data_IF_557953257377
#
_entry.id   IF_557953257377
#
_cell.length_a   1.000
_cell.length_b   1.000
_cell.length_c   1.000
_cell.angle_alpha   90.00
_cell.angle_beta   90.00
_cell.angle_gamma   90.00
#
_symmetry.space_group_name_H-M   'P 1'
#
loop_
_entity.id
_entity.type
_entity.pdbx_description
1 polymer ?
#
# COMPACT_ATOMS: atom_id res chain seq x y z
N UNK A 1 -5.91 15.05 -7.50
CA UNK A 1 -7.10 14.66 -8.12
C UNK A 1 -7.47 13.48 -7.11
N UNK A 2 -8.87 13.44 -7.45
CA UNK A 2 -9.50 12.05 -6.60
C UNK A 2 -9.80 10.95 -8.56
N UNK A 3 -9.29 9.47 -8.18
CA UNK A 3 -9.54 8.84 -9.10
C UNK A 3 -11.46 8.19 -8.97
N UNK A 4 -11.98 8.69 -10.43
CA UNK A 4 -13.43 8.16 -10.40
C UNK A 4 -13.59 6.85 -10.64
N UNK A 5 -13.88 6.53 -9.54
CA UNK A 5 -14.17 4.69 -9.56
C UNK A 5 -15.72 4.90 -9.76
N UNK A 6 -16.54 3.94 -10.76
CA UNK A 6 -18.02 3.91 -11.33
C UNK A 6 -19.04 4.19 -9.36
N UNK A 7 -19.53 5.33 -9.83
CA UNK A 7 -20.49 5.96 -8.79
C UNK A 7 -21.81 4.98 -8.63
N UNK A 8 -22.16 3.90 -8.92
CA UNK A 8 -22.84 3.04 -8.48
C UNK A 8 -23.37 2.38 -7.70
N UNK A 9 -21.87 1.80 -7.53
CA UNK A 9 -21.53 0.80 -6.20
C UNK A 9 -20.53 1.75 -5.15
N UNK A 10 -21.15 1.65 -3.74
CA UNK A 10 -20.16 2.00 -3.08
C UNK A 10 -19.42 1.27 -2.25
N UNK A 11 -18.55 1.40 -2.69
CA UNK A 11 -17.33 0.07 -2.67
C UNK A 11 -16.64 0.27 -1.24
N UNK A 12 -16.71 1.35 -0.91
CA UNK A 12 -15.47 1.83 0.16
C UNK A 12 -13.83 2.13 0.13
N UNK A 13 -13.89 1.45 -1.31
CA UNK A 13 -12.15 1.52 -2.29
C UNK A 13 -11.92 3.36 -3.12
N UNK A 14 -11.19 3.93 -2.58
CA UNK A 14 -11.07 4.80 -3.06
C UNK A 14 -9.30 5.30 -3.50
N UNK A 15 -9.50 5.98 -4.73
CA UNK A 15 -8.03 6.27 -5.30
C UNK A 15 -7.87 7.82 -5.16
N UNK A 16 -6.68 8.21 -5.12
CA UNK A 16 -6.10 9.76 -5.43
C UNK A 16 -4.78 9.68 -5.89
N UNK A 17 -4.83 10.28 -6.52
CA UNK A 17 -3.09 10.80 -7.05
C UNK A 17 -2.43 11.45 -6.67
N UNK A 18 -1.36 11.41 -6.34
CA UNK A 18 -0.04 12.01 -6.22
C UNK A 18 0.41 13.03 -6.82
N UNK A 19 0.75 14.03 -6.42
CA UNK A 19 1.40 15.08 -7.35
C UNK A 19 2.89 14.79 -7.66
N UNK A 20 3.27 14.76 -8.69
CA UNK A 20 4.91 14.76 -9.49
C UNK A 20 5.52 14.91 -8.42
N UNK A 21 5.68 16.48 -7.56
CA UNK A 21 6.70 17.37 -6.58
C UNK A 21 6.72 16.05 -5.39
N UNK A 22 5.88 15.37 -5.09
CA UNK A 22 5.96 14.03 -4.06
C UNK A 22 5.89 12.99 -4.33
N UNK A 23 5.73 12.17 -5.57
CA UNK A 23 6.10 10.96 -5.79
C UNK A 23 7.34 10.57 -6.38
N UNK A 24 7.68 11.81 -7.60
CA UNK A 24 9.54 11.27 -8.04
C UNK A 24 9.87 11.27 -7.61
N UNK A 25 10.76 12.06 -6.22
CA UNK A 25 11.13 11.90 -5.25
C UNK A 25 11.14 10.47 -4.17
N UNK A 26 10.23 10.23 -4.45
CA UNK A 26 9.95 9.14 -3.21
C UNK A 26 10.19 7.56 -3.99
N UNK A 27 9.86 7.81 -5.45
CA UNK A 27 9.50 6.80 -6.39
C UNK A 27 11.72 6.90 -6.41
N UNK A 28 12.39 7.39 -6.72
CA UNK A 28 13.93 8.11 -7.35
C UNK A 28 14.65 7.39 -5.68
N UNK A 29 13.96 7.75 -4.68
CA UNK A 29 14.71 6.98 -3.04
C UNK A 29 14.51 6.00 -3.12
N UNK A 30 13.29 5.02 -3.28
CA UNK A 30 12.80 3.66 -3.42
C UNK A 30 13.36 2.44 -4.28
N UNK A 31 14.10 3.38 -5.40
CA UNK A 31 15.11 2.56 -6.37
C UNK A 31 16.38 2.63 -6.10
N UNK A 32 16.52 2.75 -5.30
CA UNK A 32 18.41 2.93 -4.19
C UNK A 32 18.21 1.55 -3.03
N UNK A 33 17.09 1.45 -2.52
CA UNK A 33 16.89 0.66 -1.85
C UNK A 33 17.57 -0.91 -2.05
N UNK A 34 18.18 -1.69 -1.04
CA UNK A 34 18.27 -2.89 -1.16
C UNK A 34 16.77 -3.43 -1.17
N UNK A 35 16.47 -4.84 -2.57
CA UNK A 35 15.54 -5.22 -2.26
C UNK A 35 15.68 -6.98 -2.07
N UNK A 36 15.03 -7.58 -0.95
CA UNK A 36 15.61 -8.78 -0.97
C UNK A 36 14.34 -9.49 -1.44
N UNK A 37 14.05 -10.66 -1.86
CA UNK A 37 13.72 -11.42 -2.68
C UNK A 37 12.52 -12.47 -1.12
N UNK A 38 11.57 -12.19 -1.36
CA UNK A 38 10.70 -13.41 -0.75
C UNK A 38 11.37 -12.90 1.47
N UNK A 39 11.68 -12.09 1.57
CA UNK A 39 11.99 -11.66 2.76
C UNK A 39 10.96 -10.67 3.58
N UNK A 40 11.10 -11.06 4.60
CA UNK A 40 10.06 -10.40 6.07
C UNK A 40 10.62 -9.36 7.40
N UNK A 41 11.05 -8.46 7.07
CA UNK A 41 12.06 -8.15 8.45
C UNK A 41 10.84 -8.04 9.51
N UNK A 42 11.51 -8.36 10.51
CA UNK A 42 10.49 -7.95 11.50
C UNK A 42 11.11 -6.27 12.23
N UNK A 43 10.28 -6.26 12.52
CA UNK A 43 9.76 -4.43 13.03
C UNK A 43 10.13 -4.58 14.66
N UNK A 44 9.98 -5.76 15.63
CA UNK A 44 10.52 -5.74 16.66
C UNK A 44 12.29 -5.68 16.94
N UNK A 45 12.68 -6.64 15.86
CA UNK A 45 14.31 -6.78 16.61
C UNK A 45 15.18 -6.54 15.46
N UNK A 46 14.93 -6.04 14.30
CA UNK A 46 15.36 -5.26 13.30
C UNK A 46 16.20 -6.91 12.24
N UNK A 47 15.67 -7.64 12.49
CA UNK A 47 16.55 -8.90 12.05
C UNK A 47 15.86 -9.15 10.62
N UNK A 48 16.34 -9.49 9.74
CA UNK A 48 15.92 -9.60 8.83
C UNK A 48 15.43 -11.07 8.44
N UNK A 49 14.46 -11.73 9.12
CA UNK A 49 13.99 -13.36 8.22
C UNK A 49 14.36 -13.09 6.86
N UNK A 50 15.41 -13.78 6.58
CA UNK A 50 15.61 -14.09 5.18
C UNK A 50 14.97 -15.58 4.69
N UNK A 51 13.98 -15.80 4.44
CA UNK A 51 12.70 -16.67 4.02
C UNK A 51 13.68 -17.42 2.70
N UNK A 52 14.68 -18.56 3.29
CA UNK A 52 15.63 -19.11 2.26
C UNK A 52 15.76 -18.81 0.81
N UNK A 53 15.49 -17.57 0.29
CA UNK A 53 15.48 -16.97 -1.16
C UNK A 53 14.29 -17.95 -1.48
N UNK A 54 13.74 -18.53 -1.49
CA UNK A 54 12.05 -18.75 -2.42
C UNK A 54 11.07 -18.11 -1.97
N UNK A 55 10.93 -17.28 -2.80
CA UNK A 55 9.36 -16.63 -3.20
C UNK A 55 8.22 -17.29 -2.84
N UNK A 56 7.78 -16.77 -1.76
CA UNK A 56 6.45 -17.82 -1.57
C UNK A 56 5.54 -17.74 -2.33
N UNK A 57 4.85 -18.95 -2.84
CA UNK A 57 4.08 -19.69 -3.89
C UNK A 57 2.97 -18.61 -4.36
N UNK A 58 2.78 -17.87 -3.09
CA UNK A 58 1.17 -16.59 -2.63
C UNK A 58 1.52 -15.64 -2.97
N UNK A 59 3.09 -15.13 -2.81
CA UNK A 59 3.79 -13.34 -3.24
C UNK A 59 5.09 -13.65 -3.66
N UNK A 60 4.78 -13.08 -4.99
CA UNK A 60 6.30 -13.26 -5.90
C UNK A 60 6.91 -12.26 -5.89
N UNK A 61 7.30 -11.20 -4.89
CA UNK A 61 7.86 -10.34 -4.97
C UNK A 61 9.05 -9.82 -4.37
N UNK A 62 9.77 -9.12 -4.54
CA UNK A 62 11.40 -8.27 -4.02
C UNK A 62 10.21 -7.37 -3.05
N UNK A 63 10.97 -7.11 -2.12
CA UNK A 63 10.23 -5.91 -0.93
C UNK A 63 11.33 -5.42 -0.02
N UNK A 64 11.29 -4.60 0.51
CA UNK A 64 11.94 -3.62 1.60
C UNK A 64 11.11 -3.16 2.40
N UNK A 65 11.22 -2.80 3.85
CA UNK A 65 10.49 -2.90 4.46
C UNK A 65 11.11 -1.23 5.07
N UNK A 66 10.08 -0.85 5.08
CA UNK A 66 10.19 0.76 5.23
C UNK A 66 9.91 1.23 7.06
N UNK A 67 10.93 1.91 7.81
CA UNK A 67 10.59 1.56 9.39
C UNK A 67 11.06 2.68 9.83
N UNK A 68 10.56 3.32 10.62
CA UNK A 68 11.28 4.03 12.14
C UNK A 68 12.54 3.58 12.21
N UNK A 69 13.90 4.46 12.04
CA UNK A 69 13.91 5.69 11.56
C UNK A 69 13.61 6.05 10.19
N UNK A 70 13.49 5.02 9.58
CA UNK A 70 14.23 5.84 7.71
C UNK A 70 12.98 6.53 7.19
N UNK A 71 11.52 6.67 8.03
CA UNK A 71 10.60 7.83 8.16
C UNK A 71 10.94 8.99 8.03
N UNK A 72 12.33 9.78 8.41
CA UNK A 72 12.83 10.76 8.62
C UNK A 72 13.79 11.27 7.08
N UNK A 73 13.56 10.38 6.07
CA UNK A 73 13.91 10.24 4.86
C UNK A 73 12.81 11.51 3.97
N UNK A 74 13.49 12.87 3.74
CA UNK A 74 12.07 13.75 3.30
C UNK A 74 11.54 13.29 2.50
N UNK A 75 11.59 12.37 1.28
CA UNK A 75 10.68 11.79 0.45
C UNK A 75 10.14 10.96 0.97
N UNK A 76 9.86 10.63 1.87
CA UNK A 76 9.34 9.23 2.84
C UNK A 76 8.28 10.73 3.65
N UNK A 77 9.09 11.30 4.62
CA UNK A 77 7.97 12.26 5.39
C UNK A 77 7.04 13.10 4.65
N UNK A 78 7.44 13.40 3.48
CA UNK A 78 6.34 14.50 2.48
C UNK A 78 5.40 13.61 1.85
N UNK A 79 5.87 12.17 1.39
CA UNK A 79 4.82 11.25 0.93
C UNK A 79 3.94 11.09 1.96
N UNK A 80 4.13 10.66 3.36
CA UNK A 80 3.38 10.29 4.40
C UNK A 80 2.35 11.12 4.63
N UNK A 81 2.68 12.93 4.37
CA UNK A 81 1.87 13.89 5.24
C UNK A 81 1.03 13.90 4.07
N UNK A 82 1.26 13.57 2.88
CA UNK A 82 0.63 13.64 1.42
C UNK A 82 -0.74 12.58 2.06
N UNK A 83 -0.09 11.49 2.20
CA UNK A 83 -1.21 10.21 2.65
C UNK A 83 -1.95 10.53 3.48
N UNK A 84 -1.43 11.26 4.18
CA UNK A 84 -2.54 11.88 5.29
C UNK A 84 -3.58 12.68 5.17
N UNK A 85 -3.09 13.89 4.34
CA UNK A 85 -4.23 14.41 4.04
C UNK A 85 -5.34 13.68 2.70
N UNK A 86 -4.73 12.76 2.11
CA UNK A 86 -5.59 11.73 0.88
C UNK A 86 -6.39 10.87 2.47
N UNK A 87 -6.20 10.74 3.23
CA UNK A 87 -6.89 10.07 4.36
C UNK A 87 -7.73 11.03 4.97
N UNK A 88 -7.72 12.16 5.05
CA UNK A 88 -8.87 13.52 5.93
C UNK A 88 -9.63 13.15 4.53
N UNK A 89 -9.67 13.20 3.38
CA UNK A 89 -10.67 13.43 2.33
C UNK A 89 -11.54 12.20 2.34
N UNK A 90 -10.46 10.82 2.59
CA UNK A 90 -11.46 9.54 2.53
C UNK A 90 -12.47 9.98 4.04
N UNK A 91 -12.33 10.22 4.86
CA UNK A 91 -12.96 10.08 5.69
C UNK A 91 -13.58 11.14 6.11
N UNK A 92 -14.01 12.46 5.47
CA UNK A 92 -14.66 13.44 5.00
C UNK A 92 -16.14 12.68 4.84
N UNK A 93 -15.60 11.57 3.58
CA UNK A 93 -16.72 11.00 2.59
C UNK A 93 -17.75 9.84 3.41
N UNK A 94 -16.94 9.01 4.28
CA UNK A 94 -16.92 7.81 5.19
C UNK A 94 -17.26 8.47 6.76
N UNK A 95 -17.90 8.98 7.09
CA UNK A 95 -17.67 10.03 8.22
C UNK A 95 -18.11 9.65 9.54
N UNK A 96 -18.47 8.45 9.19
CA UNK A 96 -18.87 7.29 10.69
C UNK A 96 -17.33 6.44 11.40
N UNK A 97 -15.92 7.00 10.07
CA UNK A 97 -14.53 6.73 10.78
C UNK A 97 -14.09 7.74 11.64
N UNK A 98 -14.38 8.78 11.48
CA UNK A 98 -14.26 10.02 12.50
C UNK A 98 -14.90 9.44 13.74
N UNK A 99 -16.39 9.13 13.67
CA UNK A 99 -16.88 8.96 14.71
C UNK A 99 -16.45 7.35 15.65
N UNK A 100 -15.77 7.09 15.08
CA UNK A 100 -15.54 5.72 15.58
C UNK A 100 -14.10 5.60 16.80
N UNK A 101 -13.78 6.76 16.67
CA UNK A 101 -12.46 7.25 17.55
C UNK A 101 -10.59 7.83 16.39
N UNK A 102 -10.09 8.08 16.99
CA UNK A 102 -8.39 7.80 16.98
C UNK A 102 -7.93 7.10 15.98
N UNK A 103 -7.76 7.09 14.61
CA UNK A 103 -6.68 6.33 13.84
C UNK A 103 -5.68 7.01 13.42
N UNK A 104 -4.73 6.51 13.19
CA UNK A 104 -3.66 6.66 11.92
C UNK A 104 -3.39 6.40 10.99
N UNK A 105 -2.46 6.68 10.22
CA UNK A 105 -1.45 6.06 9.19
C UNK A 105 -0.57 5.01 10.15
N UNK A 106 -0.28 3.46 9.64
CA UNK A 106 0.64 2.85 10.16
C UNK A 106 1.75 3.61 9.92
N UNK A 107 3.15 4.45 9.92
CA UNK A 107 4.11 4.77 9.54
C UNK A 107 4.97 3.50 8.88
N UNK A 108 4.59 2.05 9.50
CA UNK A 108 5.87 0.98 8.92
C UNK A 108 4.88 0.53 7.45
N UNK A 109 5.76 0.50 6.76
CA UNK A 109 5.26 0.03 5.12
C UNK A 109 6.35 -0.51 4.28
N UNK A 110 5.63 -1.18 3.20
CA UNK A 110 6.51 -1.85 2.72
C UNK A 110 6.76 -1.47 1.44
N UNK A 111 7.61 -0.85 0.90
CA UNK A 111 8.16 -1.04 -1.02
C UNK A 111 8.20 -2.20 -1.55
N UNK A 112 6.92 -2.72 -2.56
CA UNK A 112 7.31 -4.12 -3.22
C UNK A 112 7.46 -3.64 -4.68
N UNK A 113 8.36 -4.44 -5.19
CA UNK A 113 8.44 -4.76 -6.76
C UNK A 113 8.39 -5.89 -7.43
N UNK A 114 7.33 -6.44 -8.48
CA UNK A 114 6.85 -7.55 -8.98
C UNK A 114 7.71 -7.41 -10.04
N UNK A 115 8.02 -8.41 -10.39
CA UNK A 115 8.84 -9.04 -11.63
C UNK A 115 8.04 -9.21 -12.37
N UNK A 116 8.07 -8.96 -13.82
CA UNK A 116 7.14 -9.56 -15.12
C UNK A 116 6.52 -10.98 -14.72
N UNK A 117 5.29 -11.40 -14.53
CA UNK A 117 5.03 -12.18 -15.04
C UNK A 117 4.55 -12.98 -13.60
N UNK A 118 5.35 -12.27 -12.18
CA UNK A 118 5.13 -12.54 -10.75
C UNK A 118 3.84 -11.87 -10.25
N UNK A 119 3.04 -12.44 -8.96
CA UNK A 119 2.07 -11.69 -8.45
C UNK A 119 1.81 -11.99 -6.97
N UNK A 120 0.59 -11.34 -6.26
CA UNK A 120 0.36 -12.03 -5.39
C UNK A 120 -0.96 -12.85 -5.53
N UNK A 121 -0.59 -13.84 -5.70
CA UNK A 121 -1.60 -14.67 -6.32
C UNK A 121 -2.46 -15.70 -5.26
N UNK A 122 -2.42 -15.00 -3.97
CA UNK A 122 -3.75 -15.47 -3.06
C UNK A 122 -4.38 -14.20 -2.37
N UNK A 123 -5.40 -14.65 -2.44
CA UNK A 123 -6.43 -13.94 -1.67
C UNK A 123 -6.74 -13.97 -0.44
N UNK A 124 -6.23 -12.70 0.36
CA UNK A 124 -6.34 -11.84 1.93
C UNK A 124 -6.99 -11.00 2.32
N UNK A 125 -6.91 -10.92 3.41
CA UNK A 125 -7.74 -9.40 4.08
C UNK A 125 -6.50 -9.14 4.75
N UNK A 126 -6.08 -7.85 5.82
CA UNK A 126 -5.05 -7.46 6.08
C UNK A 126 -5.32 -7.91 7.83
N UNK A 127 -6.35 -8.18 8.26
CA UNK A 127 -7.00 -8.93 9.59
C UNK A 127 -7.34 -9.99 9.82
N UNK A 128 -6.30 -10.62 9.00
CA UNK A 128 -5.94 -12.11 9.15
C UNK A 128 -5.22 -12.96 10.40
N UNK A 129 -4.83 -12.19 11.21
CA UNK A 129 -4.13 -12.16 12.52
C UNK A 129 -4.54 -11.83 13.86
N UNK A 130 -4.20 -12.21 14.94
CA UNK A 130 -4.73 -11.52 16.37
C UNK A 130 -3.71 -9.68 16.07
N UNK A 131 -2.61 -10.06 15.94
CA UNK A 131 -1.63 -8.98 15.89
C UNK A 131 -2.21 -8.00 14.98
N UNK A 132 -2.87 -8.08 13.62
CA UNK A 132 -3.84 -7.61 12.20
C UNK A 132 -5.08 -6.67 12.75
N UNK A 133 -5.77 -7.18 14.00
CA UNK A 133 -6.93 -6.95 14.09
C UNK A 133 -7.29 -5.12 14.50
N UNK A 134 -6.16 -4.48 14.49
CA UNK A 134 -6.08 -2.91 14.24
C UNK A 134 -6.37 -2.21 13.53
N UNK A 135 -6.26 -3.23 12.09
CA UNK A 135 -6.09 -2.28 11.11
C UNK A 135 -7.64 -2.20 10.25
N UNK A 136 -8.20 -1.10 10.55
CA UNK A 136 -9.28 -0.59 9.42
C UNK A 136 -9.09 -0.50 8.12
N UNK A 137 -8.26 0.33 7.61
CA UNK A 137 -8.19 0.27 6.21
C UNK A 137 -6.84 -0.41 6.17
N UNK A 138 -7.29 -0.57 4.69
CA UNK A 138 -5.56 -1.23 3.50
C UNK A 138 -5.01 0.23 3.22
N UNK A 139 -3.94 1.00 2.80
CA UNK A 139 -3.17 1.48 1.48
C UNK A 139 -2.15 1.17 1.13
N UNK A 140 -2.36 1.24 -0.46
CA UNK A 140 -1.33 1.31 -1.30
C UNK A 140 -1.09 2.19 -2.39
N UNK A 141 0.23 2.60 -3.05
CA UNK A 141 -0.06 3.35 -3.94
C UNK A 141 0.93 2.32 -5.06
N UNK A 142 0.60 2.75 -6.31
CA UNK A 142 1.14 2.42 -7.24
C UNK A 142 2.81 3.52 -7.55
N UNK A 143 3.50 3.07 -8.08
CA UNK A 143 4.47 3.79 -8.62
C UNK A 143 4.64 3.93 -9.63
N UNK A 144 4.40 2.90 -10.35
CA UNK A 144 4.16 3.24 -11.71
C UNK A 144 3.02 2.06 -12.77
N UNK A 145 3.01 2.56 -13.79
CA UNK A 145 1.85 2.31 -14.53
C UNK A 145 2.52 0.42 -15.19
N UNK A 146 1.21 0.05 -15.46
CA UNK A 146 1.57 -1.75 -15.84
C UNK A 146 0.47 -1.42 -17.46
N UNK A 147 0.62 -1.57 -18.38
CA UNK A 147 0.36 -2.46 -19.92
C UNK A 147 -0.45 -3.37 -19.45
N UNK A 148 -0.06 -4.40 -19.26
CA UNK A 148 -0.69 -5.54 -18.94
C UNK A 148 -0.85 -6.05 -17.76
N UNK A 149 -1.55 -6.74 -16.87
CA UNK A 149 -1.32 -6.94 -15.72
C UNK A 149 -0.98 -6.40 -14.51
N UNK A 150 -1.18 -6.72 -13.86
CA UNK A 150 -0.54 -6.05 -12.26
C UNK A 150 -1.97 -5.29 -11.81
N UNK A 151 -3.01 -6.14 -11.80
CA UNK A 151 -4.01 -4.87 -10.79
C UNK A 151 -4.22 -5.59 -9.77
N UNK A 152 -5.11 -4.99 -8.82
CA UNK A 152 -5.07 -5.06 -7.68
C UNK A 152 -6.79 -5.59 -8.10
N UNK A 153 -6.92 -7.01 -7.40
CA UNK A 153 -8.40 -7.46 -7.54
C UNK A 153 -9.11 -7.19 -6.20
N UNK A 154 -10.50 -7.09 -6.55
CA UNK A 154 -11.47 -6.70 -4.76
C UNK A 154 -12.26 -8.02 -4.92
N UNK A 155 -12.26 -9.01 -4.89
CA UNK A 155 -13.19 -10.35 -5.13
C UNK A 155 -14.70 -10.24 -4.72
N UNK A 156 -14.99 -10.11 -3.77
CA UNK A 156 -16.35 -9.27 -3.27
C UNK A 156 -17.42 -8.70 -4.05
N UNK A 157 -16.10 -7.03 -4.54
CA UNK A 157 -16.41 -6.19 -5.50
C UNK A 157 -16.78 -6.43 -6.86
N UNK A 158 -16.09 -7.86 -7.13
CA UNK A 158 -15.69 -7.85 -8.62
C UNK A 158 -15.05 -7.17 -9.48
N UNK A 159 -13.99 -6.22 -8.60
CA UNK A 159 -13.87 -5.07 -9.19
C UNK A 159 -12.17 -5.30 -9.33
N UNK A 160 -11.53 -4.81 -10.47
CA UNK A 160 -10.01 -5.16 -10.62
C UNK A 160 -9.77 -3.46 -10.78
N UNK A 161 -8.51 -2.89 -9.98
CA UNK A 161 -8.00 -1.63 -10.33
C UNK A 161 -6.63 -1.85 -10.71
N UNK A 162 -6.54 -1.03 -11.81
CA UNK A 162 -5.45 -1.15 -12.88
C UNK A 162 -4.38 0.04 -12.37
N UNK A 163 -3.04 -0.61 -11.97
CA UNK A 163 -2.08 0.19 -11.68
C UNK A 163 -1.27 1.46 -12.43
N UNK A 164 -1.81 2.58 -11.97
CA UNK A 164 -1.63 4.02 -12.41
C UNK A 164 -0.80 4.69 -11.82
N UNK A 165 0.52 5.18 -12.20
CA UNK A 165 1.42 6.10 -11.46
C UNK A 165 0.95 6.91 -11.16
N UNK A 166 1.08 6.86 -9.61
CA UNK A 166 0.86 7.95 -8.61
C UNK A 166 -0.31 7.70 -8.24
N UNK A 167 -1.47 6.59 -8.31
CA UNK A 167 -2.81 6.23 -7.74
C UNK A 167 -2.32 5.59 -6.17
N UNK A 168 -2.73 6.22 -5.16
CA UNK A 168 -2.76 5.52 -4.02
C UNK A 168 -4.25 5.31 -3.59
N UNK A 169 -4.32 4.08 -2.98
CA UNK A 169 -6.03 3.20 -2.87
C UNK A 169 -6.31 3.24 -1.63
N UNK A 170 -7.45 3.56 -0.66
CA UNK A 170 -7.56 3.55 0.29
C UNK A 170 -8.81 2.36 0.04
N UNK A 171 -8.93 1.39 1.05
CA UNK A 171 -10.30 0.44 0.94
C UNK A 171 -10.34 -0.57 2.43
N UNK A 172 -11.14 -0.55 3.12
CA UNK A 172 -11.41 -2.10 4.19
C UNK A 172 -10.49 -2.79 4.45
N UNK A 173 -9.48 -3.59 5.51
CA UNK A 173 -9.18 -3.85 5.89
C UNK A 173 -9.49 -5.98 5.60
N UNK A 174 -11.19 -5.88 5.82
CA UNK A 174 -11.58 -7.46 5.61
C UNK A 174 -11.65 -7.10 4.32
#
# INVERSE_FOLDING_TARGET
KQHEINKQENLFIKGYYAPDDVLDPLIKWCRTLPLIGGASQSTQTGEINVWDGKMNAHKECYEHGIFWPTIREPSVSNFLEWCQFALEHYMDEYTMLREGGKFKMDPDFNYQKYPKGHAYNGWHCERGGIESTHRMLVWMMYLNECEDGGETGFLYQKYNMKPEKGLLLFWPSD
#
